data_IF_338936433869
#
_entry.id   IF_338936433869
#
_cell.length_a   1.000
_cell.length_b   1.000
_cell.length_c   1.000
_cell.angle_alpha   90.00
_cell.angle_beta   90.00
_cell.angle_gamma   90.00
#
_symmetry.space_group_name_H-M   'P 1'
#
loop_
_entity.id
_entity.type
_entity.pdbx_description
1 polymer ?
#
# COMPACT_ATOMS: atom_id res chain seq x y z
N UNK A 1 -33.80 -28.97 20.11
CA UNK A 1 -33.56 -27.68 20.00
C UNK A 1 -32.82 -27.36 21.43
N UNK A 2 -31.66 -28.20 21.78
CA UNK A 2 -30.60 -28.02 22.78
C UNK A 2 -29.19 -27.62 21.97
N UNK A 3 -29.01 -28.02 21.29
CA UNK A 3 -27.68 -27.96 20.63
C UNK A 3 -27.10 -26.70 19.60
N UNK A 4 -28.07 -25.72 19.25
CA UNK A 4 -27.91 -24.22 18.67
C UNK A 4 -27.71 -23.74 19.72
N UNK A 5 -28.12 -23.81 21.00
CA UNK A 5 -27.47 -22.76 22.30
C UNK A 5 -26.17 -22.65 22.33
N UNK A 6 -25.76 -23.79 22.41
CA UNK A 6 -24.08 -24.57 22.73
C UNK A 6 -23.14 -23.60 21.60
N UNK A 7 -23.27 -23.50 20.76
CA UNK A 7 -22.69 -22.92 19.30
C UNK A 7 -22.50 -21.29 19.26
N UNK A 8 -23.63 -21.12 19.60
CA UNK A 8 -23.68 -19.28 20.01
C UNK A 8 -22.85 -18.62 21.15
N UNK A 9 -22.89 -19.76 21.97
CA UNK A 9 -22.03 -19.17 23.53
C UNK A 9 -20.29 -18.98 23.20
N UNK A 10 -20.01 -20.16 21.92
CA UNK A 10 -18.77 -20.00 21.54
C UNK A 10 -18.26 -19.24 20.36
N UNK A 11 -19.16 -18.61 19.92
CA UNK A 11 -18.56 -17.51 18.88
C UNK A 11 -18.96 -16.34 19.43
N UNK A 12 -19.29 -15.62 20.85
CA UNK A 12 -19.47 -14.57 21.55
C UNK A 12 -17.90 -14.73 22.53
N UNK A 13 -17.41 -15.50 22.76
CA UNK A 13 -15.96 -15.60 23.31
C UNK A 13 -14.91 -15.45 22.16
N UNK A 14 -15.23 -15.66 21.25
CA UNK A 14 -13.75 -15.35 20.10
C UNK A 14 -13.58 -13.69 20.13
N UNK A 15 -15.44 -12.75 20.12
CA UNK A 15 -14.63 -11.38 20.02
C UNK A 15 -14.31 -10.72 20.85
N UNK A 16 -14.53 -11.51 22.28
CA UNK A 16 -13.68 -10.48 23.37
C UNK A 16 -12.17 -10.32 23.41
N UNK A 17 -11.53 -11.10 22.93
CA UNK A 17 -10.18 -11.37 22.90
C UNK A 17 -9.40 -10.19 21.69
N UNK A 18 -10.72 -9.32 21.01
CA UNK A 18 -9.91 -8.21 20.19
C UNK A 18 -9.94 -7.66 20.95
N UNK A 19 -10.14 -6.68 22.19
CA UNK A 19 -10.37 -5.58 23.04
C UNK A 19 -9.53 -5.16 23.63
N UNK A 20 -8.09 -6.31 23.65
CA UNK A 20 -6.90 -6.23 24.52
C UNK A 20 -6.01 -5.01 24.16
N UNK A 21 -5.94 -4.02 23.62
CA UNK A 21 -5.20 -2.78 23.72
C UNK A 21 -6.01 -1.71 24.42
N UNK A 22 -6.86 -1.31 24.22
CA UNK A 22 -7.81 -0.47 25.11
C UNK A 22 -7.71 -0.80 26.49
N UNK A 23 -7.50 -1.86 27.36
CA UNK A 23 -7.17 -1.86 28.82
C UNK A 23 -5.64 -2.04 28.90
N UNK A 24 -4.72 -1.86 28.24
CA UNK A 24 -3.45 -1.40 28.17
C UNK A 24 -2.68 -0.37 28.65
N UNK A 25 -3.34 0.74 28.69
CA UNK A 25 -3.09 2.22 29.04
C UNK A 25 -2.54 2.46 30.72
N UNK A 26 -1.20 2.54 30.08
CA UNK A 26 0.11 2.60 31.89
C UNK A 26 -0.82 3.55 33.11
N UNK A 27 -1.24 3.25 33.85
CA UNK A 27 -1.99 4.37 34.94
C UNK A 27 -0.90 4.56 35.59
N UNK A 28 0.91 3.48 35.88
CA UNK A 28 1.42 3.93 36.20
C UNK A 28 2.74 4.32 36.07
N UNK A 29 3.82 5.19 36.49
CA UNK A 29 4.98 5.70 35.79
C UNK A 29 6.12 4.50 35.28
N UNK A 30 6.16 4.52 34.22
CA UNK A 30 7.40 3.57 33.37
C UNK A 30 8.68 3.70 33.95
N UNK A 31 9.56 2.80 34.62
CA UNK A 31 11.26 3.24 33.95
C UNK A 31 12.13 3.38 33.27
N UNK A 32 12.41 4.13 33.46
CA UNK A 32 13.71 4.35 32.38
C UNK A 32 13.94 2.97 31.31
N UNK A 33 14.14 2.22 30.12
CA UNK A 33 14.53 1.66 29.50
C UNK A 33 15.41 2.08 28.46
N UNK A 34 15.97 1.19 28.00
CA UNK A 34 17.24 1.29 26.26
C UNK A 34 16.04 1.65 25.28
N UNK A 35 16.13 2.14 24.36
CA UNK A 35 15.52 2.55 23.52
C UNK A 35 14.96 1.72 22.45
N UNK A 36 13.55 1.44 22.34
CA UNK A 36 13.20 0.55 21.28
C UNK A 36 13.49 0.02 20.35
N UNK A 37 14.20 -0.78 19.88
CA UNK A 37 15.11 -1.39 18.62
C UNK A 37 13.78 -1.55 18.06
N UNK A 38 13.57 -1.12 16.38
CA UNK A 38 12.47 -1.61 15.96
C UNK A 38 13.06 -2.26 14.48
N UNK A 39 12.52 -2.92 14.44
CA UNK A 39 12.83 -4.81 13.34
C UNK A 39 14.36 -4.00 11.82
N UNK A 40 14.10 -2.68 12.01
CA UNK A 40 14.68 -1.94 10.57
C UNK A 40 16.47 -2.84 11.44
N UNK A 41 16.78 -2.73 12.29
CA UNK A 41 17.59 -2.93 13.27
C UNK A 41 18.45 -4.50 13.03
N UNK A 42 17.34 -5.10 12.50
CA UNK A 42 17.52 -6.53 12.40
C UNK A 42 18.49 -6.77 10.93
N UNK A 43 18.01 -5.94 9.61
CA UNK A 43 18.28 -6.01 8.53
C UNK A 43 19.44 -5.07 8.37
N UNK A 44 20.08 -4.74 9.27
CA UNK A 44 21.54 -3.96 9.58
C UNK A 44 22.63 -4.79 10.12
N UNK A 45 22.17 -5.59 11.55
CA UNK A 45 22.71 -6.79 11.99
C UNK A 45 22.91 -7.32 11.13
N UNK A 46 22.14 -8.22 9.82
CA UNK A 46 22.49 -9.35 9.17
C UNK A 46 23.10 -8.67 7.58
N UNK A 47 23.77 -7.59 7.53
CA UNK A 47 24.60 -7.19 6.45
C UNK A 47 25.87 -8.18 6.47
N UNK A 48 26.53 -8.79 4.76
CA UNK A 48 27.48 -8.92 5.13
C UNK A 48 29.04 -8.46 5.64
N UNK A 49 29.68 -9.18 6.72
CA UNK A 49 30.70 -8.52 7.19
C UNK A 49 31.57 -7.84 6.08
N UNK A 50 32.23 -6.68 6.32
CA UNK A 50 33.35 -5.90 5.75
C UNK A 50 34.52 -6.38 5.81
N UNK A 51 35.22 -6.64 4.45
CA UNK A 51 36.45 -7.17 4.03
C UNK A 51 37.50 -6.01 5.00
N UNK A 52 37.36 -4.86 5.26
CA UNK A 52 37.79 -3.09 6.02
C UNK A 52 36.74 -3.07 6.01
N UNK A 53 36.76 -2.34 7.17
CA UNK A 53 36.73 -1.10 7.26
C UNK A 53 36.67 0.54 6.74
N UNK A 54 35.41 1.04 6.62
CA UNK A 54 36.07 2.36 5.36
C UNK A 54 36.07 3.31 6.48
N UNK A 55 37.48 3.99 6.96
CA UNK A 55 36.93 5.40 7.77
C UNK A 55 36.25 6.40 6.61
N UNK A 56 35.07 6.92 7.06
CA UNK A 56 34.02 8.09 6.56
C UNK A 56 33.68 9.10 7.60
N UNK A 57 34.08 10.48 7.00
CA UNK A 57 33.47 11.45 7.69
C UNK A 57 32.24 12.16 7.41
N UNK A 58 31.66 12.21 8.36
CA UNK A 58 30.40 12.87 8.90
C UNK A 58 30.22 14.51 8.84
N UNK A 59 30.31 15.38 8.07
CA UNK A 59 29.81 16.49 8.31
C UNK A 59 28.85 17.19 9.32
N UNK A 60 27.61 17.50 8.46
CA UNK A 60 25.91 17.77 8.85
C UNK A 60 25.31 16.98 7.65
N UNK A 61 24.40 16.57 8.50
CA UNK A 61 23.55 15.33 8.24
C UNK A 61 22.12 16.20 8.93
N UNK A 62 21.14 17.33 8.12
CA UNK A 62 20.16 17.51 8.67
C UNK A 62 18.95 18.10 7.94
N UNK A 63 17.74 18.14 8.83
CA UNK A 63 16.81 18.44 8.33
C UNK A 63 16.62 19.70 7.25
N UNK A 64 16.32 19.35 5.52
CA UNK A 64 16.22 20.35 4.77
C UNK A 64 14.71 21.16 4.34
N UNK A 65 13.68 20.48 5.16
CA UNK A 65 12.61 20.31 4.43
C UNK A 65 12.41 21.32 4.72
N UNK A 66 12.47 22.37 6.13
CA UNK A 66 11.92 23.12 6.82
C UNK A 66 10.71 22.74 7.06
N UNK A 67 10.09 22.11 7.22
CA UNK A 67 8.41 21.80 7.58
C UNK A 67 8.33 21.24 9.26
N UNK A 68 7.45 22.30 9.76
CA UNK A 68 6.61 22.61 11.33
C UNK A 68 5.69 21.54 10.95
N UNK A 69 5.54 21.11 12.77
CA UNK A 69 4.57 20.63 12.54
C UNK A 69 3.09 21.22 12.12
N UNK A 70 1.89 20.48 11.17
CA UNK A 70 1.18 21.29 11.36
C UNK A 70 0.19 21.21 12.25
N UNK A 71 -0.76 22.68 12.78
CA UNK A 71 -1.76 22.40 13.91
C UNK A 71 -2.94 23.03 13.52
N UNK A 72 -4.13 22.57 13.97
CA UNK A 72 -5.51 22.51 13.50
C UNK A 72 -6.00 24.38 13.47
N UNK A 73 -5.47 24.86 14.09
CA UNK A 73 -5.92 26.53 14.99
C UNK A 73 -4.12 27.49 15.14
N UNK A 74 -3.43 27.71 14.50
CA UNK A 74 -2.11 28.25 14.95
C UNK A 74 -1.02 28.34 13.86
N UNK A 75 0.33 28.65 14.39
CA UNK A 75 1.65 28.25 13.90
C UNK A 75 2.50 27.73 14.89
N UNK A 76 2.80 26.03 14.47
CA UNK A 76 4.11 25.82 15.42
C UNK A 76 5.11 26.24 15.06
N UNK A 77 6.69 26.23 16.26
CA UNK A 77 7.61 26.54 16.00
C UNK A 77 8.52 25.02 16.19
N UNK A 78 7.50 23.96 16.45
CA UNK A 78 8.00 22.48 16.32
C UNK A 78 8.33 22.11 14.95
N UNK A 79 9.90 21.79 14.73
CA UNK A 79 9.64 20.87 13.72
C UNK A 79 8.96 19.82 13.51
N UNK A 80 8.68 19.47 12.42
CA UNK A 80 8.47 18.06 12.29
C UNK A 80 9.31 16.64 12.39
N UNK A 81 10.68 17.20 12.23
CA UNK A 81 11.86 15.91 11.90
C UNK A 81 12.36 16.91 13.38
N UNK A 82 13.16 15.49 13.45
CA UNK A 82 13.99 15.33 14.77
C UNK A 82 15.73 16.16 14.08
N UNK A 83 15.83 17.12 14.92
CA UNK A 83 17.40 17.77 14.60
C UNK A 83 18.77 16.93 14.65
N UNK A 84 18.41 15.96 15.38
CA UNK A 84 19.66 14.93 16.00
C UNK A 84 19.41 13.80 14.79
N UNK A 85 20.02 14.14 13.62
CA UNK A 85 20.48 13.20 12.85
C UNK A 85 21.49 13.00 12.52
N UNK A 86 22.35 14.05 12.28
CA UNK A 86 23.60 13.69 12.69
C UNK A 86 24.44 12.61 13.25
N UNK A 87 23.86 12.23 14.76
CA UNK A 87 24.02 11.41 15.45
C UNK A 87 23.46 9.81 15.45
N UNK A 88 22.24 10.23 14.50
CA UNK A 88 21.32 9.17 14.08
C UNK A 88 22.21 7.86 12.72
N UNK A 89 22.62 9.20 11.96
CA UNK A 89 23.64 8.59 11.21
C UNK A 89 25.00 7.89 11.50
N UNK A 90 25.58 8.34 12.43
CA UNK A 90 26.93 8.25 13.09
C UNK A 90 26.73 6.74 13.64
N UNK A 91 25.36 6.46 14.18
CA UNK A 91 24.77 5.90 15.23
C UNK A 91 25.06 4.44 14.29
N UNK A 92 24.49 4.47 12.94
CA UNK A 92 23.74 3.59 11.74
C UNK A 92 25.18 2.85 11.31
N UNK A 93 26.21 3.99 10.67
CA UNK A 93 27.49 3.79 10.52
C UNK A 93 28.80 2.65 11.12
N UNK A 94 28.09 3.13 12.44
CA UNK A 94 28.62 1.71 13.58
C UNK A 94 28.42 0.90 13.63
N UNK A 95 27.39 0.93 14.18
CA UNK A 95 26.32 -0.59 14.14
C UNK A 95 26.45 -1.55 12.92
N UNK A 96 26.78 -0.49 11.57
CA UNK A 96 26.99 -1.62 10.13
C UNK A 96 27.64 -2.50 10.30
N UNK A 97 29.21 -2.06 11.23
CA UNK A 97 30.13 -2.59 11.01
C UNK A 97 30.72 -2.59 9.64
N UNK A 98 30.65 -1.47 8.64
CA UNK A 98 30.93 -1.54 7.31
C UNK A 98 31.81 -0.32 7.62
N UNK A 99 31.74 0.73 8.80
CA UNK A 99 32.51 2.43 8.79
C UNK A 99 32.75 2.30 9.69
N UNK A 100 33.85 3.12 9.63
CA UNK A 100 34.46 3.67 11.17
C UNK A 100 34.31 5.39 11.36
N UNK A 101 33.11 5.58 11.29
CA UNK A 101 32.56 6.98 11.38
C UNK A 101 33.62 8.20 12.34
N UNK A 102 34.05 9.55 11.10
CA UNK A 102 34.89 9.99 12.28
C UNK A 102 34.08 11.48 12.75
N UNK A 103 34.47 11.95 13.90
CA UNK A 103 33.76 13.44 14.26
C UNK A 103 34.07 14.62 13.62
N UNK A 104 33.55 15.02 13.09
CA UNK A 104 33.37 16.36 12.39
C UNK A 104 32.48 16.91 12.13
N UNK A 105 31.30 17.27 13.13
CA UNK A 105 29.97 17.79 13.10
C UNK A 105 30.56 18.74 14.29
N UNK A 106 31.23 18.52 15.47
CA UNK A 106 32.05 19.39 16.51
C UNK A 106 33.61 19.15 16.67
N UNK A 107 34.35 19.27 15.65
CA UNK A 107 35.55 19.39 15.05
C UNK A 107 36.37 20.30 15.95
N UNK A 108 35.75 21.62 16.73
CA UNK A 108 36.02 22.65 17.49
C UNK A 108 36.72 21.76 18.40
N UNK A 109 35.49 21.49 18.98
CA UNK A 109 35.86 20.93 20.69
C UNK A 109 36.82 19.97 20.73
N UNK A 110 36.62 18.89 19.84
CA UNK A 110 37.50 18.12 19.67
C UNK A 110 39.10 18.82 19.64
N UNK A 111 39.13 19.70 18.62
CA UNK A 111 40.48 20.35 18.32
C UNK A 111 40.84 21.16 19.74
N UNK A 112 40.25 21.78 20.13
CA UNK A 112 40.45 22.33 21.80
C UNK A 112 40.73 21.72 22.86
N UNK A 113 40.17 20.19 22.88
CA UNK A 113 40.69 19.11 23.60
C UNK A 113 41.68 18.90 23.56
N UNK A 114 42.29 18.54 22.31
CA UNK A 114 43.84 18.14 21.96
C UNK A 114 44.77 18.72 22.25
N UNK A 115 44.11 20.18 22.14
CA UNK A 115 45.16 21.63 22.19
C UNK A 115 45.37 21.64 23.79
N UNK A 116 44.56 21.14 25.07
CA UNK A 116 44.32 21.54 26.48
C UNK A 116 45.85 20.37 26.61
N UNK A 117 45.43 18.85 25.93
CA UNK A 117 46.26 17.72 26.12
C UNK A 117 47.56 18.32 25.61
N UNK A 118 47.87 18.87 24.73
CA UNK A 118 48.97 19.17 24.46
C UNK A 118 49.80 20.22 25.28
N UNK A 119 49.14 21.37 25.71
CA UNK A 119 49.65 22.23 26.94
C UNK A 119 49.96 21.62 28.00
N UNK A 120 49.56 20.64 28.45
CA UNK A 120 49.60 20.36 29.84
C UNK A 120 50.67 19.55 29.27
N UNK A 121 50.98 18.75 28.58
CA UNK A 121 51.88 17.49 28.43
C UNK A 121 53.14 18.71 28.20
N UNK A 122 53.25 19.53 27.88
CA UNK A 122 54.39 20.68 27.62
C UNK A 122 55.02 21.06 28.87
N UNK A 123 53.88 21.55 29.80
CA UNK A 123 53.97 21.57 31.56
C UNK A 123 54.84 21.13 32.17
N UNK A 124 54.16 19.80 31.72
CA UNK A 124 54.82 18.65 32.72
C UNK A 124 55.92 18.28 32.20
N UNK A 125 56.55 18.45 31.01
CA UNK A 125 57.64 17.91 30.60
C UNK A 125 58.59 19.08 31.32
N UNK A 126 58.46 20.42 31.37
CA UNK A 126 59.01 21.55 31.85
C UNK A 126 59.34 21.41 32.59
N UNK A 127 57.97 20.76 34.03
CA UNK A 127 58.32 20.58 34.70
C UNK A 127 59.63 19.37 35.74
N UNK A 128 59.16 18.49 34.73
CA UNK A 128 59.31 16.91 35.43
C UNK A 128 60.84 16.80 34.77
N UNK A 129 60.86 17.16 33.47
CA UNK A 129 62.02 16.60 32.72
C UNK A 129 62.02 15.74 32.01
N UNK A 130 60.68 15.00 32.27
CA UNK A 130 60.16 13.19 31.31
C UNK A 130 59.22 14.10 30.08
N UNK A 131 59.81 13.45 28.99
CA UNK A 131 59.10 13.79 27.92
C UNK A 131 58.32 12.86 27.60
N UNK A 132 57.08 13.91 27.77
CA UNK A 132 55.41 12.85 27.17
C UNK A 132 55.42 12.49 25.83
N UNK A 133 54.72 11.58 25.60
CA UNK A 133 54.40 11.35 24.15
C UNK A 133 53.21 12.38 23.46
N UNK A 134 54.09 12.24 21.86
CA UNK A 134 53.02 12.86 21.44
C UNK A 134 51.63 12.44 20.70
N UNK A 135 50.57 13.20 20.77
CA UNK A 135 49.21 12.69 20.50
C UNK A 135 49.34 12.15 18.99
N UNK A 136 48.57 11.15 18.71
CA UNK A 136 48.83 10.29 17.67
C UNK A 136 48.21 11.83 16.40
N UNK A 137 48.02 11.27 15.03
CA UNK A 137 47.03 12.35 14.27
C UNK A 137 45.82 11.97 14.12
N UNK A 138 44.95 12.94 13.78
CA UNK A 138 43.33 12.59 13.43
C UNK A 138 43.46 11.33 12.41
N UNK A 139 42.85 10.79 12.25
CA UNK A 139 42.03 9.63 11.25
C UNK A 139 41.88 10.54 9.85
N UNK A 140 42.45 10.48 8.70
CA UNK A 140 41.98 10.80 7.62
C UNK A 140 40.63 9.80 6.83
N UNK A 141 39.65 10.29 6.16
CA UNK A 141 38.31 9.88 5.85
C UNK A 141 38.51 9.69 4.18
N UNK A 142 39.40 8.54 3.47
CA UNK A 142 38.81 8.77 2.25
C UNK A 142 37.63 9.26 1.34
N UNK A 143 36.79 8.64 2.04
CA UNK A 143 34.99 8.98 1.94
C UNK A 143 34.43 10.10 2.63
N UNK A 144 33.95 11.35 2.21
CA UNK A 144 33.13 11.78 3.05
C UNK A 144 31.60 11.42 2.44
N UNK A 145 31.15 11.20 3.71
CA UNK A 145 29.03 10.90 3.93
C UNK A 145 28.58 11.89 3.96
N UNK A 146 27.45 12.73 2.96
CA UNK A 146 26.95 13.98 3.32
C UNK A 146 25.63 13.38 2.66
N UNK A 147 24.24 14.39 3.63
CA UNK A 147 22.65 14.06 3.02
C UNK A 147 22.08 14.84 3.75
N UNK A 148 21.25 14.39 4.03
CA UNK A 148 20.03 14.84 4.87
C UNK A 148 18.28 14.04 4.75
N UNK A 149 17.54 14.70 5.73
CA UNK A 149 15.86 15.08 5.81
C UNK A 149 15.64 15.91 4.33
N UNK A 150 14.94 15.48 3.25
CA UNK A 150 15.13 16.44 1.73
C UNK A 150 13.35 16.62 1.97
N UNK A 151 12.81 15.58 1.90
CA UNK A 151 11.52 15.95 2.33
C UNK A 151 10.93 15.12 3.11
N UNK A 152 9.71 15.72 3.71
CA UNK A 152 9.10 15.58 4.30
C UNK A 152 7.49 15.35 4.37
N UNK A 153 6.62 15.05 3.45
CA UNK A 153 5.09 14.72 2.58
C UNK A 153 4.23 14.93 3.86
N UNK A 154 3.14 15.20 4.72
CA UNK A 154 2.61 15.39 5.19
C UNK A 154 1.32 15.31 4.60
N UNK A 155 0.42 14.24 4.82
CA UNK A 155 -1.09 14.05 4.62
C UNK A 155 -1.39 13.36 2.85
N UNK A 156 0.12 12.91 2.96
CA UNK A 156 -0.05 12.30 1.71
C UNK A 156 -1.03 11.31 1.14
N UNK A 157 -1.72 10.63 1.76
CA UNK A 157 -3.02 9.80 1.95
C UNK A 157 -3.79 10.13 2.62
N UNK A 158 -4.67 10.70 2.96
CA UNK A 158 -5.95 10.85 4.02
C UNK A 158 -7.12 9.97 3.22
N UNK A 159 -7.78 9.43 4.50
CA UNK A 159 -9.36 8.78 4.32
C UNK A 159 -9.87 8.25 5.50
N UNK A 160 -11.25 8.05 4.96
CA UNK A 160 -11.96 7.72 6.27
C UNK A 160 -13.16 7.49 5.89
N UNK A 161 -13.83 6.57 6.94
CA UNK A 161 -15.30 5.92 6.60
C UNK A 161 -16.03 5.54 8.01
N UNK A 162 -17.29 6.55 7.60
CA UNK A 162 -18.05 6.83 9.19
C UNK A 162 -19.19 5.79 8.30
N UNK A 163 -19.78 5.30 9.74
CA UNK A 163 -21.58 4.75 9.67
C UNK A 163 -21.99 5.26 10.77
N UNK A 164 -23.05 5.73 10.39
CA UNK A 164 -23.83 6.82 11.54
C UNK A 164 -25.68 5.95 11.86
N UNK A 165 -26.16 5.46 12.46
CA UNK A 165 -27.18 4.84 12.43
C UNK A 165 -28.03 4.55 14.31
N UNK A 166 -29.37 5.44 14.12
CA UNK A 166 -29.84 5.32 15.48
C UNK A 166 -29.27 5.63 16.44
N UNK A 167 -28.54 7.24 16.38
CA UNK A 167 -27.66 7.54 17.59
C UNK A 167 -26.78 6.30 18.17
N UNK A 168 -25.79 5.95 17.29
CA UNK A 168 -24.38 5.06 17.26
C UNK A 168 -23.88 5.92 15.73
N UNK A 169 -22.45 6.02 16.29
CA UNK A 169 -21.55 6.57 15.03
C UNK A 169 -20.04 5.13 15.22
N UNK A 170 -19.52 5.15 14.42
CA UNK A 170 -18.42 4.43 14.44
C UNK A 170 -17.44 5.56 13.00
N UNK A 171 -16.80 5.67 13.22
CA UNK A 171 -15.69 6.27 12.22
C UNK A 171 -14.27 5.92 12.44
N UNK A 172 -13.89 5.83 10.95
CA UNK A 172 -12.01 5.61 11.14
C UNK A 172 -11.03 6.76 10.12
N UNK A 173 -10.47 7.35 10.85
CA UNK A 173 -9.92 7.93 9.93
C UNK A 173 -8.17 7.34 9.66
N UNK A 174 -7.66 7.52 8.58
CA UNK A 174 -6.22 7.49 8.32
C UNK A 174 -5.37 8.42 7.63
N UNK A 175 -4.12 8.62 7.68
CA UNK A 175 -3.31 9.69 7.27
C UNK A 175 -1.70 9.05 7.32
N UNK A 176 -1.30 9.16 6.15
CA UNK A 176 -0.27 8.74 5.75
C UNK A 176 1.04 10.01 5.31
N UNK A 177 2.10 10.02 6.02
CA UNK A 177 3.41 10.79 5.91
C UNK A 177 4.28 9.99 5.68
N UNK A 178 5.02 10.66 4.81
CA UNK A 178 6.58 9.88 4.51
C UNK A 178 7.90 11.31 4.66
N UNK A 179 8.75 10.20 5.02
CA UNK A 179 10.14 10.92 5.37
C UNK A 179 10.93 10.36 4.07
N UNK A 180 12.27 11.28 3.16
CA UNK A 180 12.62 10.79 2.55
C UNK A 180 13.78 11.53 2.61
N UNK A 181 14.69 10.18 2.65
CA UNK A 181 16.49 10.64 2.54
C UNK A 181 17.51 10.15 1.92
N UNK A 182 18.30 11.59 1.53
CA UNK A 182 19.40 11.13 0.48
C UNK A 182 20.34 11.25 1.40
N UNK A 183 21.49 9.85 0.71
CA UNK A 183 23.08 9.96 1.60
C UNK A 183 23.73 9.79 0.17
N UNK A 184 24.79 10.36 0.47
CA UNK A 184 26.05 10.39 -0.65
C UNK A 184 26.87 10.12 0.23
N UNK A 185 27.59 9.23 -1.16
CA UNK A 185 29.34 9.06 -0.53
C UNK A 185 29.77 9.88 -1.51
N UNK A 186 31.08 10.44 -1.21
CA UNK A 186 32.21 11.83 -2.10
C UNK A 186 33.36 11.13 -1.54
N UNK A 187 34.40 11.03 -2.56
CA UNK A 187 35.85 11.10 -2.83
C UNK A 187 36.66 12.37 -1.92
N UNK A 188 37.24 11.97 -0.80
CA UNK A 188 37.55 13.37 -0.68
C UNK A 188 39.16 13.62 -1.38
N UNK A 189 39.38 12.41 -1.73
CA UNK A 189 40.80 12.73 -2.84
C UNK A 189 40.54 13.95 -4.21
N UNK A 190 39.37 14.01 -4.76
CA UNK A 190 39.15 14.53 -6.18
C UNK A 190 37.33 15.34 -5.92
N UNK A 191 36.51 14.92 -4.71
CA UNK A 191 35.62 15.68 -4.81
C UNK A 191 34.16 14.87 -5.91
N UNK A 192 34.93 14.16 -6.40
CA UNK A 192 33.87 13.01 -7.44
C UNK A 192 33.28 12.10 -6.07
N UNK A 193 31.03 12.55 -6.57
CA UNK A 193 30.42 11.58 -5.80
C UNK A 193 30.52 10.58 -6.15
N UNK A 194 30.68 9.50 -5.74
CA UNK A 194 30.66 7.91 -5.75
C UNK A 194 29.77 7.35 -5.76
N UNK A 195 28.67 7.58 -5.19
CA UNK A 195 27.45 6.93 -5.38
C UNK A 195 26.09 8.08 -4.54
N UNK A 196 24.99 7.76 -4.73
CA UNK A 196 23.92 8.64 -4.09
C UNK A 196 22.54 7.56 -4.08
N UNK A 197 22.47 7.44 -3.06
CA UNK A 197 21.23 6.86 -2.70
C UNK A 197 20.08 7.43 -1.93
N UNK A 198 18.80 7.00 -2.26
CA UNK A 198 17.76 7.55 -1.50
C UNK A 198 16.91 6.65 -0.98
N UNK A 199 16.29 7.16 -0.19
CA UNK A 199 15.31 6.06 0.59
C UNK A 199 13.90 7.00 1.13
N UNK A 200 12.50 5.97 1.11
CA UNK A 200 11.70 6.61 1.86
C UNK A 200 11.10 6.02 2.60
N UNK A 201 10.78 5.99 3.84
CA UNK A 201 9.87 5.94 5.10
C UNK A 201 8.15 6.59 5.11
N UNK A 202 7.48 5.61 4.77
CA UNK A 202 5.70 5.78 5.55
C UNK A 202 5.39 5.78 7.12
N UNK A 203 5.38 7.03 7.44
CA UNK A 203 4.41 7.37 8.75
C UNK A 203 3.43 7.11 8.78
N UNK A 204 2.52 6.09 9.60
CA UNK A 204 1.48 6.09 9.63
C UNK A 204 0.52 5.94 10.63
N UNK A 205 -0.20 7.32 10.51
CA UNK A 205 -1.43 7.79 11.76
C UNK A 205 -3.25 6.86 11.30
N UNK A 206 -3.19 6.36 12.61
CA UNK A 206 -4.58 5.66 12.23
C UNK A 206 -5.11 6.58 13.08
N UNK A 207 -6.84 6.80 13.65
CA UNK A 207 -7.92 7.22 14.39
C UNK A 207 -8.76 6.74 13.96
N UNK A 208 -9.60 6.05 15.23
CA UNK A 208 -10.80 4.87 15.17
C UNK A 208 -11.49 5.60 16.40
N UNK A 209 -12.68 6.11 15.77
CA UNK A 209 -13.52 6.59 17.02
C UNK A 209 -14.91 5.85 16.99
N UNK A 210 -15.85 5.89 18.04
CA UNK A 210 -17.07 5.16 18.36
C UNK A 210 -17.83 6.62 19.16
N UNK A 211 -18.93 7.03 18.79
CA UNK A 211 -19.83 7.88 19.09
C UNK A 211 -21.49 7.02 19.69
N UNK A 212 -22.02 7.41 20.39
CA UNK A 212 -23.44 7.31 21.10
C UNK A 212 -23.53 8.47 21.18
N UNK A 213 -25.33 8.71 20.74
CA UNK A 213 -25.40 10.20 20.24
C UNK A 213 -27.01 9.42 20.95
N UNK A 214 -28.08 10.17 22.10
CA UNK A 214 -28.87 9.92 22.67
C UNK A 214 -29.79 11.56 23.11
N UNK A 215 -30.54 11.34 22.09
CA UNK A 215 -31.38 12.51 22.69
C UNK A 215 -32.17 12.58 23.79
N UNK A 216 -32.20 13.41 24.83
CA UNK A 216 -33.11 13.37 25.97
C UNK A 216 -33.90 14.39 26.28
N UNK A 217 -33.58 15.75 25.20
CA UNK A 217 -34.83 16.46 25.84
C UNK A 217 -34.94 17.49 23.92
N UNK A 218 -36.16 17.96 23.57
CA UNK A 218 -35.98 19.03 22.26
C UNK A 218 -34.57 19.90 22.02
N UNK A 219 -34.16 19.67 23.46
CA UNK A 219 -32.58 21.22 23.50
C UNK A 219 -31.46 20.65 23.91
N UNK A 220 -31.33 19.09 23.91
CA UNK A 220 -30.56 18.46 24.85
C UNK A 220 -30.03 17.21 24.64
N UNK A 221 -28.56 17.30 23.70
CA UNK A 221 -28.03 15.58 23.47
C UNK A 221 -27.43 15.52 24.49
N UNK A 222 -27.35 13.66 24.61
CA UNK A 222 -26.27 13.16 25.53
C UNK A 222 -25.37 12.31 24.69
N UNK A 223 -24.17 12.81 24.59
CA UNK A 223 -22.73 12.36 23.85
C UNK A 223 -21.79 11.80 24.10
N UNK A 224 -21.32 10.30 23.96
CA UNK A 224 -20.30 9.45 24.32
C UNK A 224 -19.34 9.53 23.21
N UNK A 225 -18.17 9.61 23.48
CA UNK A 225 -17.42 9.16 22.47
C UNK A 225 -16.23 8.45 23.01
N UNK A 226 -16.16 7.01 22.67
CA UNK A 226 -14.82 6.16 22.98
C UNK A 226 -14.21 6.57 21.14
N UNK A 227 -12.51 6.43 21.59
CA UNK A 227 -11.33 6.38 20.06
C UNK A 227 -9.91 5.51 20.90
N UNK A 228 -9.14 5.45 19.85
CA UNK A 228 -8.18 5.28 20.30
C UNK A 228 -7.51 6.07 18.96
N UNK A 229 -6.15 6.09 18.72
CA UNK A 229 -5.17 6.81 18.05
C UNK A 229 -3.93 6.30 18.18
N UNK A 230 -3.86 6.02 16.93
CA UNK A 230 -1.89 5.29 16.99
C UNK A 230 -0.90 5.85 16.05
N UNK A 231 -0.16 6.30 16.11
CA UNK A 231 0.87 7.06 15.59
C UNK A 231 2.11 6.84 15.46
N UNK A 232 2.51 6.38 14.37
CA UNK A 232 4.35 6.03 14.36
C UNK A 232 5.06 7.06 14.55
N UNK A 233 5.74 7.64 15.79
CA UNK A 233 6.72 8.06 16.33
C UNK A 233 7.74 8.35 15.16
N UNK A 234 7.78 9.70 14.62
CA UNK A 234 8.45 10.32 13.55
C UNK A 234 10.20 10.11 13.56
N UNK A 235 10.56 10.39 15.09
CA UNK A 235 11.67 9.91 15.49
C UNK A 235 12.52 8.49 15.28
N UNK A 236 11.24 7.39 15.09
CA UNK A 236 11.81 6.03 14.88
C UNK A 236 11.63 5.82 13.39
N UNK A 237 10.37 6.86 12.49
CA UNK A 237 10.31 6.45 11.28
C UNK A 237 12.10 6.83 10.59
N UNK A 238 12.51 8.22 11.00
CA UNK A 238 13.50 8.89 10.37
C UNK A 238 14.85 7.96 10.32
N UNK A 239 14.83 7.28 11.95
CA UNK A 239 16.21 6.58 12.30
C UNK A 239 16.13 5.47 11.14
N UNK A 240 14.53 4.41 10.63
CA UNK A 240 14.36 3.77 9.95
C UNK A 240 14.75 3.92 8.54
N UNK A 241 14.82 5.19 8.07
CA UNK A 241 15.66 5.74 6.80
C UNK A 241 16.44 5.47 6.78
N UNK A 242 17.32 6.68 7.79
CA UNK A 242 18.71 6.68 7.67
C UNK A 242 19.33 5.64 7.63
N UNK A 243 18.78 3.87 8.70
CA UNK A 243 19.33 2.96 8.88
C UNK A 243 19.39 2.25 6.90
N UNK A 244 18.28 2.41 6.94
CA UNK A 244 18.04 1.77 5.40
C UNK A 244 18.98 2.38 4.36
N UNK A 245 19.38 4.26 4.70
CA UNK A 245 19.72 4.71 3.01
C UNK A 245 21.68 4.28 3.83
N UNK A 246 22.00 3.85 5.01
CA UNK A 246 23.40 3.03 5.01
C UNK A 246 23.34 1.81 4.44
N UNK A 247 22.20 0.93 4.76
CA UNK A 247 21.88 -0.35 4.19
C UNK A 247 22.60 -0.12 2.33
N UNK A 248 21.53 0.12 2.33
CA UNK A 248 21.57 0.35 0.63
C UNK A 248 22.37 1.14 -0.02
N UNK A 249 23.22 2.21 0.66
CA UNK A 249 25.17 2.72 0.75
C UNK A 249 25.70 1.38 0.28
N UNK A 250 25.73 1.16 1.11
CA UNK A 250 26.36 -0.38 1.46
C UNK A 250 26.86 -1.73 0.12
N UNK A 251 25.57 -1.97 -0.19
CA UNK A 251 24.77 -2.55 -1.24
C UNK A 251 25.53 -2.31 -2.81
N UNK A 252 25.06 -0.67 -3.03
CA UNK A 252 25.11 0.04 -3.70
C UNK A 252 26.58 0.21 -4.13
N UNK A 253 27.60 0.21 -3.15
CA UNK A 253 28.92 0.43 -2.89
C UNK A 253 29.66 -1.03 -3.03
N UNK A 254 28.96 -2.13 -2.89
CA UNK A 254 29.85 -3.27 -3.12
C UNK A 254 29.68 -3.74 -4.66
N UNK A 255 27.90 -3.00 -5.09
CA UNK A 255 28.03 -3.46 -6.80
C UNK A 255 28.88 -2.65 -7.41
N UNK A 256 29.27 -1.74 -7.01
CA UNK A 256 30.17 -0.65 -7.76
C UNK A 256 31.85 -0.79 -7.62
N UNK A 257 31.89 -1.85 -6.96
CA UNK A 257 33.20 -1.73 -6.29
C UNK A 257 33.86 -0.88 -5.36
N UNK A 258 33.05 -0.45 -4.76
CA UNK A 258 33.39 1.05 -3.68
C UNK A 258 34.33 0.48 -2.70
N UNK A 259 33.46 -0.56 -2.11
CA UNK A 259 34.29 -1.80 -0.84
C UNK A 259 33.87 -2.77 -0.88
N UNK A 260 34.57 -4.23 -0.70
CA UNK A 260 34.48 -5.37 -0.84
C UNK A 260 33.84 -6.24 0.39
N UNK A 261 32.80 -7.36 0.13
CA UNK A 261 32.41 -7.97 1.50
C UNK A 261 33.92 -8.50 1.80
N UNK A 262 33.90 -9.37 3.07
CA UNK A 262 35.16 -10.35 3.48
C UNK A 262 34.92 -11.25 2.97
N UNK A 263 33.69 -11.79 2.29
CA UNK A 263 33.62 -13.10 1.77
C UNK A 263 33.20 -12.47 0.46
N UNK A 264 33.77 -12.80 -1.55
CA UNK A 264 33.23 -12.63 -2.36
C UNK A 264 31.96 -13.13 -2.94
N UNK A 265 31.79 -14.41 -2.06
CA UNK A 265 30.46 -14.97 -2.52
C UNK A 265 29.15 -14.04 -2.16
N UNK A 266 29.19 -13.06 -1.45
CA UNK A 266 28.42 -12.03 -0.62
C UNK A 266 27.64 -11.31 -1.66
N UNK A 267 28.61 -11.18 -2.73
CA UNK A 267 28.05 -10.19 -3.61
C UNK A 267 26.90 -11.42 -4.73
N UNK A 268 27.06 -12.36 -4.40
CA UNK A 268 25.67 -13.34 -5.76
C UNK A 268 25.02 -14.03 -4.42
N UNK A 269 25.49 -13.73 -2.99
CA UNK A 269 24.36 -14.24 -1.82
C UNK A 269 22.75 -13.59 -2.12
N UNK A 270 21.89 -14.93 -1.27
CA UNK A 270 20.06 -14.44 -1.38
C UNK A 270 20.63 -12.46 -0.79
N UNK A 271 21.23 -12.52 0.26
CA UNK A 271 20.83 -10.79 0.81
C UNK A 271 20.90 -9.90 -0.12
N UNK A 272 22.14 -10.41 -1.18
CA UNK A 272 22.09 -8.99 -2.41
C UNK A 272 21.06 -9.34 -3.27
N UNK A 273 20.76 -10.55 -3.66
CA UNK A 273 19.37 -10.89 -4.81
C UNK A 273 18.22 -10.41 -3.83
N UNK A 274 17.92 -10.28 -2.67
CA UNK A 274 17.00 -9.78 -1.98
C UNK A 274 16.65 -8.49 -1.93
N UNK A 275 18.32 -7.60 -2.13
CA UNK A 275 17.99 -6.29 -1.71
C UNK A 275 17.99 -5.78 -3.33
N UNK A 276 18.80 -6.19 -4.29
CA UNK A 276 18.66 -6.23 -5.73
C UNK A 276 17.08 -5.95 -6.54
N UNK A 277 16.40 -7.45 -5.70
CA UNK A 277 14.77 -7.39 -5.65
C UNK A 277 14.11 -6.43 -5.19
N UNK A 278 14.17 -6.10 -4.31
CA UNK A 278 13.60 -4.92 -3.20
C UNK A 278 13.69 -3.69 -4.51
N UNK A 279 15.02 -3.08 -4.55
CA UNK A 279 15.26 -2.29 -5.44
C UNK A 279 14.79 -2.16 -7.39
N UNK A 280 14.95 -3.41 -7.50
CA UNK A 280 13.83 -4.00 -8.67
C UNK A 280 11.82 -3.30 -8.55
N UNK A 281 11.62 -3.62 -7.25
CA UNK A 281 10.22 -4.07 -7.11
C UNK A 281 10.10 -2.00 -7.03
N UNK A 282 10.73 -1.67 -5.95
CA UNK A 282 10.84 -0.10 -5.87
C UNK A 282 10.21 0.53 -6.65
N UNK A 283 10.72 0.32 -8.00
CA UNK A 283 10.52 1.03 -9.70
C UNK A 283 9.06 0.73 -9.68
N UNK A 284 8.33 -0.01 -9.58
CA UNK A 284 6.84 -0.21 -10.02
C UNK A 284 5.91 0.60 -8.92
N UNK A 285 6.22 1.00 -7.42
CA UNK A 285 5.43 1.85 -6.87
C UNK A 285 5.55 3.18 -7.04
N UNK A 286 3.94 4.01 -7.00
CA UNK A 286 3.80 5.30 -7.10
C UNK A 286 4.55 5.95 -5.86
N UNK A 287 4.12 7.59 -5.93
CA UNK A 287 4.65 8.02 -4.50
C UNK A 287 3.77 7.94 -3.13
N UNK A 288 2.63 7.27 -3.52
CA UNK A 288 1.59 6.36 -2.33
C UNK A 288 1.91 4.82 -2.12
N UNK A 289 2.86 4.52 -2.56
CA UNK A 289 3.52 3.62 -2.60
C UNK A 289 2.38 2.14 -3.18
N UNK A 290 1.64 2.53 -4.23
CA UNK A 290 0.31 1.56 -5.02
C UNK A 290 1.44 1.28 -5.79
N UNK A 291 1.39 -0.42 -5.87
CA UNK A 291 2.13 -0.98 -6.79
C UNK A 291 1.46 -0.75 -8.20
N UNK A 292 2.29 0.12 -9.11
CA UNK A 292 1.79 0.52 -10.28
C UNK A 292 1.86 -0.85 -11.47
N UNK A 293 0.71 -1.52 -11.85
CA UNK A 293 0.81 -2.27 -13.07
C UNK A 293 1.03 -1.16 -14.32
N UNK A 294 1.58 -1.90 -15.06
CA UNK A 294 1.82 -1.37 -16.55
C UNK A 294 0.59 -2.50 -17.01
N UNK A 295 -0.44 -1.98 -17.37
CA UNK A 295 -1.30 -2.53 -18.21
C UNK A 295 -1.36 -2.60 -19.65
N UNK A 296 -0.73 -3.54 -20.33
CA UNK A 296 -0.45 -3.62 -21.74
C UNK A 296 -1.67 -3.99 -22.39
N UNK A 297 -1.45 -4.04 -23.60
CA UNK A 297 -3.40 -4.39 -24.98
C UNK A 297 -2.96 -6.03 -24.52
N UNK A 298 -4.45 -6.08 -24.30
CA UNK A 298 -4.10 -7.87 -24.16
C UNK A 298 -5.96 -8.07 -24.28
N UNK A 299 -5.98 -9.12 -25.22
CA UNK A 299 -7.52 -10.05 -25.00
C UNK A 299 -7.62 -11.04 -23.87
N UNK A 300 -9.01 -10.27 -23.30
CA UNK A 300 -9.53 -11.07 -21.94
C UNK A 300 -10.23 -11.99 -21.79
N UNK A 301 -10.61 -13.04 -21.37
CA UNK A 301 -11.70 -13.80 -21.71
C UNK A 301 -11.97 -14.14 -20.43
N UNK A 302 -13.34 -13.99 -20.02
CA UNK A 302 -13.91 -13.46 -18.85
C UNK A 302 -15.28 -14.88 -18.10
N UNK A 303 -15.18 -15.86 -17.93
CA UNK A 303 -16.30 -16.78 -17.57
C UNK A 303 -16.53 -16.05 -15.92
N UNK A 304 -17.97 -16.53 -15.97
CA UNK A 304 -18.48 -15.77 -14.34
C UNK A 304 -19.77 -16.52 -14.68
N UNK A 305 -19.89 -17.07 -13.32
CA UNK A 305 -20.85 -17.52 -13.04
C UNK A 305 -21.76 -16.70 -11.72
N UNK A 306 -23.59 -17.39 -11.36
CA UNK A 306 -23.53 -16.26 -10.23
C UNK A 306 -25.07 -16.75 -10.53
N UNK A 307 -25.85 -15.85 -9.88
CA UNK A 307 -27.56 -15.85 -9.40
C UNK A 307 -28.11 -14.92 -9.70
N UNK A 308 -29.30 -14.28 -10.59
CA UNK A 308 -29.83 -13.61 -10.60
C UNK A 308 -31.14 -13.72 -10.42
N UNK A 309 -32.12 -12.39 -10.34
CA UNK A 309 -33.37 -12.26 -9.94
C UNK A 309 -34.12 -11.56 -10.44
N UNK A 310 -35.72 -11.84 -11.09
CA UNK A 310 -36.50 -11.23 -11.61
C UNK A 310 -37.40 -10.26 -11.00
N UNK A 311 -36.98 -8.64 -11.64
CA UNK A 311 -38.15 -8.09 -11.19
C UNK A 311 -39.29 -7.56 -11.83
N UNK A 312 -40.18 -7.98 -11.63
CA UNK A 312 -41.22 -7.70 -12.85
C UNK A 312 -42.53 -7.99 -12.11
N UNK A 313 -43.64 -8.15 -13.03
CA UNK A 313 -45.37 -7.68 -12.04
C UNK A 313 -45.67 -9.13 -12.03
N UNK A 314 -45.13 -10.04 -12.07
CA UNK A 314 -45.32 -11.28 -10.98
C UNK A 314 -45.08 -11.28 -9.69
N UNK A 315 -45.69 -11.69 -9.07
CA UNK A 315 -45.50 -12.05 -7.24
C UNK A 315 -44.54 -12.81 -7.25
N UNK A 316 -43.47 -13.34 -5.99
CA UNK A 316 -42.79 -14.40 -6.19
C UNK A 316 -41.37 -14.34 -6.96
N UNK A 317 -40.43 -13.58 -7.06
CA UNK A 317 -39.91 -13.70 -8.04
C UNK A 317 -38.84 -15.09 -7.22
N UNK A 318 -38.16 -16.07 -8.07
CA UNK A 318 -37.05 -16.85 -7.41
C UNK A 318 -35.73 -16.72 -7.79
N UNK A 319 -34.89 -16.67 -7.47
CA UNK A 319 -33.20 -16.63 -7.39
C UNK A 319 -33.00 -17.50 -8.42
N UNK A 320 -32.18 -17.61 -9.42
CA UNK A 320 -32.10 -18.45 -10.61
C UNK A 320 -30.21 -18.73 -10.94
N UNK A 321 -29.75 -19.95 -11.11
CA UNK A 321 -28.01 -19.54 -11.95
C UNK A 321 -28.47 -19.05 -13.21
N UNK A 322 -27.09 -18.01 -13.23
CA UNK A 322 -26.98 -17.43 -14.54
C UNK A 322 -25.37 -17.81 -14.90
N UNK A 323 -24.66 -18.32 -16.36
CA UNK A 323 -23.49 -18.13 -16.59
C UNK A 323 -23.53 -17.30 -17.59
N UNK A 324 -22.46 -16.57 -17.65
CA UNK A 324 -21.88 -15.60 -18.60
C UNK A 324 -20.40 -15.82 -18.65
N UNK A 325 -20.32 -15.57 -19.88
CA UNK A 325 -18.49 -15.62 -20.59
C UNK A 325 -18.86 -14.29 -21.82
N UNK A 326 -17.44 -13.42 -21.52
CA UNK A 326 -17.12 -12.08 -22.13
C UNK A 326 -15.76 -12.22 -22.83
N UNK A 327 -15.58 -11.43 -24.02
CA UNK A 327 -14.28 -11.79 -24.66
C UNK A 327 -14.22 -9.93 -24.86
N UNK A 328 -13.24 -9.52 -24.22
CA UNK A 328 -13.05 -8.19 -23.94
C UNK A 328 -11.43 -7.59 -24.79
N UNK A 329 -11.28 -6.82 -25.34
CA UNK A 329 -10.19 -6.11 -25.77
C UNK A 329 -9.59 -4.69 -24.65
N UNK A 330 -8.63 -5.36 -23.84
CA UNK A 330 -7.78 -4.22 -23.05
C UNK A 330 -6.64 -3.59 -23.92
N UNK A 331 -7.26 -1.94 -23.90
CA UNK A 331 -6.68 -0.85 -24.47
C UNK A 331 -5.45 -0.84 -23.86
N UNK A 332 -4.46 0.19 -24.58
CA UNK A 332 -3.44 0.51 -23.97
C UNK A 332 -3.83 1.46 -22.35
N UNK A 333 -3.19 1.53 -21.32
CA UNK A 333 -3.59 1.96 -20.02
C UNK A 333 -4.45 1.48 -19.64
N UNK A 334 -5.00 0.18 -20.02
CA UNK A 334 -6.06 -0.66 -18.64
C UNK A 334 -7.28 -0.34 -18.33
N UNK A 335 -7.73 1.19 -19.19
CA UNK A 335 -8.89 2.13 -18.03
C UNK A 335 -10.18 1.50 -19.11
N UNK A 336 -9.68 1.33 -20.63
CA UNK A 336 -11.31 1.19 -20.92
C UNK A 336 -11.10 -0.38 -22.02
N UNK A 337 -11.96 -1.47 -21.92
CA UNK A 337 -12.48 -2.29 -22.14
C UNK A 337 -13.62 -2.78 -23.39
N UNK A 338 -13.55 -2.50 -24.48
CA UNK A 338 -14.66 -2.61 -25.10
C UNK A 338 -14.92 -4.25 -25.39
N UNK A 339 -15.96 -4.83 -25.11
CA UNK A 339 -16.41 -6.11 -24.93
C UNK A 339 -17.77 -6.93 -25.96
N UNK A 340 -17.47 -8.31 -26.00
CA UNK A 340 -18.85 -8.87 -26.46
C UNK A 340 -19.00 -10.20 -25.69
N UNK A 341 -20.25 -9.86 -25.17
CA UNK A 341 -20.38 -11.43 -24.05
C UNK A 341 -21.68 -12.09 -24.58
N UNK A 342 -21.31 -13.33 -23.85
CA UNK A 342 -22.79 -14.36 -24.24
C UNK A 342 -23.77 -14.82 -23.05
N UNK A 343 -24.60 -15.26 -22.76
CA UNK A 343 -24.45 -16.09 -21.62
C UNK A 343 -25.89 -16.50 -21.45
N UNK A 344 -25.93 -17.42 -20.38
CA UNK A 344 -27.11 -18.21 -20.78
C UNK A 344 -27.49 -18.38 -18.62
N UNK A 345 -29.62 -18.29 -18.80
CA UNK A 345 -29.75 -17.96 -17.87
C UNK A 345 -31.21 -18.89 -17.60
N UNK A 346 -31.38 -19.23 -15.86
CA UNK A 346 -33.01 -19.22 -16.25
C UNK A 346 -33.81 -18.58 -15.22
N UNK A 347 -34.91 -17.91 -15.40
CA UNK A 347 -36.04 -17.18 -15.04
C UNK A 347 -37.59 -17.93 -14.64
N UNK A 348 -37.71 -18.03 -13.26
CA UNK A 348 -39.00 -18.74 -12.82
C UNK A 348 -39.33 -17.61 -12.16
N UNK A 349 -40.47 -17.93 -12.07
CA UNK A 349 -41.80 -17.62 -10.75
C UNK A 349 -42.77 -18.74 -10.08
N UNK A 350 -42.73 -18.79 -8.65
CA UNK A 350 -43.45 -19.97 -7.88
C UNK A 350 -44.81 -20.93 -8.32
N UNK A 351 -45.39 -19.93 -9.43
CA UNK A 351 -46.59 -20.26 -10.05
C UNK A 351 -46.51 -20.44 -11.81
N UNK A 352 -46.02 -19.54 -12.36
CA UNK A 352 -46.33 -19.29 -13.74
C UNK A 352 -45.17 -18.83 -14.75
N UNK A 353 -44.04 -19.24 -14.44
CA UNK A 353 -42.94 -19.05 -15.21
C UNK A 353 -41.78 -19.96 -15.16
N UNK A 354 -41.06 -21.09 -16.15
CA UNK A 354 -39.45 -21.35 -15.59
C UNK A 354 -39.09 -21.54 -17.10
N UNK A 355 -38.42 -20.72 -17.56
CA UNK A 355 -38.10 -20.98 -18.86
C UNK A 355 -36.23 -20.40 -18.73
N UNK A 356 -35.60 -20.88 -19.82
CA UNK A 356 -33.86 -20.97 -20.29
C UNK A 356 -34.27 -19.96 -21.39
N UNK A 357 -33.43 -18.82 -20.99
CA UNK A 357 -33.16 -17.73 -21.68
C UNK A 357 -31.00 -17.63 -22.18
N UNK A 358 -31.29 -16.79 -23.45
CA UNK A 358 -29.91 -16.90 -24.26
C UNK A 358 -29.80 -15.23 -24.34
N UNK A 359 -28.73 -15.05 -24.15
CA UNK A 359 -28.65 -13.46 -24.39
C UNK A 359 -27.01 -13.10 -24.71
N UNK A 360 -26.86 -12.30 -25.53
CA UNK A 360 -25.76 -11.48 -26.55
C UNK A 360 -25.73 -9.80 -26.36
N UNK A 361 -24.32 -9.47 -25.35
CA UNK A 361 -24.71 -7.92 -25.76
C UNK A 361 -23.21 -7.78 -25.91
N UNK A 362 -23.02 -6.82 -26.24
CA UNK A 362 -22.18 -5.76 -26.94
C UNK A 362 -21.82 -4.48 -26.27
N UNK A 363 -20.53 -3.91 -25.39
CA UNK A 363 -20.72 -3.09 -24.40
C UNK A 363 -19.13 -2.23 -24.07
N UNK A 364 -18.71 -1.65 -22.85
CA UNK A 364 -17.49 -1.16 -23.03
C UNK A 364 -17.56 -1.43 -21.29
N UNK A 365 -16.40 -2.12 -20.79
CA UNK A 365 -15.79 -1.59 -19.17
C UNK A 365 -15.13 -1.13 -19.04
N UNK A 366 -15.09 -0.22 -18.44
CA UNK A 366 -14.31 0.92 -17.48
C UNK A 366 -13.59 0.53 -16.19
N UNK A 367 -12.19 0.25 -16.29
CA UNK A 367 -11.60 -0.03 -15.01
C UNK A 367 -11.04 1.56 -13.90
N UNK A 368 -11.68 2.27 -13.01
CA UNK A 368 -11.35 2.84 -12.26
C UNK A 368 -10.13 3.13 -11.78
N UNK A 369 -9.42 2.11 -11.43
CA UNK A 369 -8.00 2.15 -10.76
C UNK A 369 -7.14 1.14 -11.90
N UNK A 370 -7.08 1.49 -13.40
CA UNK A 370 -6.40 0.45 -13.88
C UNK A 370 -5.03 0.16 -14.07
N UNK A 371 -4.30 0.68 -12.85
CA UNK A 371 -3.20 0.50 -12.67
C UNK A 371 -2.80 -0.39 -11.39
N UNK A 372 -3.81 -0.77 -10.51
CA UNK A 372 -4.05 -1.22 -9.46
C UNK A 372 -4.21 -2.72 -9.06
N UNK A 373 -3.59 -3.59 -9.03
CA UNK A 373 -4.23 -4.78 -7.98
C UNK A 373 -5.62 -5.39 -8.08
N UNK A 374 -6.63 -4.43 -6.76
CA UNK A 374 -7.34 -4.37 -6.66
C UNK A 374 -8.19 -3.01 -7.77
N UNK A 375 -9.21 -3.21 -8.31
CA UNK A 375 -9.70 -2.52 -9.27
C UNK A 375 -11.21 -2.21 -9.05
N UNK A 376 -12.22 -1.52 -8.75
CA UNK A 376 -13.15 -1.34 -9.36
C UNK A 376 -13.59 -1.04 -10.82
N UNK A 377 -14.33 -1.34 -11.25
CA UNK A 377 -15.16 -1.29 -12.35
C UNK A 377 -16.65 -0.85 -12.80
N UNK A 378 -17.20 -0.34 -13.83
CA UNK A 378 -18.13 -0.17 -14.71
C UNK A 378 -18.50 -0.61 -15.76
N UNK A 379 -19.68 -1.07 -15.94
CA UNK A 379 -19.85 -1.57 -17.56
C UNK A 379 -21.19 -0.84 -17.85
N UNK A 380 -21.18 -1.22 -19.20
CA UNK A 380 -22.38 -0.52 -20.11
C UNK A 380 -22.56 -1.85 -21.22
N UNK A 381 -23.88 -1.98 -21.51
CA UNK A 381 -23.73 -3.27 -22.85
C UNK A 381 -25.21 -2.39 -23.52
N UNK A 382 -25.46 -3.30 -24.34
CA UNK A 382 -26.73 -3.39 -25.59
C UNK A 382 -26.62 -4.54 -25.78
N UNK A 383 -27.95 -5.15 -25.78
CA UNK A 383 -27.80 -6.34 -26.38
C UNK A 383 -29.32 -7.08 -26.48
N UNK A 384 -29.44 -8.30 -26.98
CA UNK A 384 -30.58 -8.86 -27.41
C UNK A 384 -30.81 -10.11 -26.35
N UNK A 385 -31.88 -10.75 -26.12
CA UNK A 385 -32.14 -11.77 -25.11
C UNK A 385 -33.18 -12.71 -25.58
N UNK A 386 -32.93 -13.74 -26.10
CA UNK A 386 -33.80 -15.05 -26.68
C UNK A 386 -34.42 -16.24 -25.81
N UNK A 387 -35.23 -16.90 -25.81
CA UNK A 387 -36.27 -16.67 -25.47
C UNK A 387 -35.87 -18.57 -25.81
N UNK A 388 -36.13 -19.40 -25.05
CA UNK A 388 -35.69 -21.04 -25.39
C UNK A 388 -37.41 -21.49 -24.93
N UNK A 389 -38.03 -22.20 -26.17
CA UNK A 389 -38.76 -22.61 -26.16
C UNK A 389 -38.96 -23.92 -25.11
N UNK A 390 -40.14 -24.02 -24.57
CA UNK A 390 -40.34 -25.40 -24.21
C UNK A 390 -41.28 -26.54 -24.75
N UNK A 391 -41.25 -27.35 -24.54
CA UNK A 391 -41.80 -28.59 -25.41
C UNK A 391 -43.73 -28.50 -25.80
N UNK A 392 -43.94 -27.72 -26.34
CA UNK A 392 -45.00 -28.39 -27.61
C UNK A 392 -44.42 -27.22 -29.12
N UNK A 393 -44.26 -27.28 -30.03
CA UNK A 393 -44.62 -26.25 -30.87
C UNK A 393 -45.76 -26.09 -32.09
N UNK A 394 -46.32 -25.54 -30.78
CA UNK A 394 -47.47 -25.24 -31.88
C UNK A 394 -47.19 -23.74 -32.67
N UNK A 395 -47.80 -23.27 -34.05
CA UNK A 395 -47.06 -22.61 -34.71
C UNK A 395 -47.44 -21.26 -34.82
N UNK A 396 -47.21 -21.00 -33.43
CA UNK A 396 -47.21 -19.71 -33.31
C UNK A 396 -46.07 -19.09 -32.24
N UNK A 397 -45.33 -20.11 -31.27
CA UNK A 397 -44.47 -19.97 -30.51
C UNK A 397 -42.70 -19.52 -31.41
N UNK A 398 -43.18 -18.55 -32.05
CA UNK A 398 -42.00 -18.35 -32.48
C UNK A 398 -40.57 -17.42 -31.88
N UNK A 399 -39.00 -17.89 -31.91
CA UNK A 399 -38.56 -17.33 -30.83
C UNK A 399 -38.15 -15.98 -31.09
N UNK A 400 -38.72 -15.17 -29.58
CA UNK A 400 -39.08 -13.68 -29.73
C UNK A 400 -37.48 -13.14 -29.42
N UNK A 401 -36.92 -11.92 -30.11
CA UNK A 401 -35.81 -11.32 -29.55
C UNK A 401 -36.20 -10.59 -28.84
N UNK A 402 -35.98 -9.89 -27.89
CA UNK A 402 -36.13 -9.01 -26.84
C UNK A 402 -34.54 -8.03 -26.86
N UNK A 403 -35.10 -6.93 -27.02
CA UNK A 403 -33.52 -5.57 -27.16
C UNK A 403 -33.55 -5.46 -25.17
N UNK A 404 -32.15 -5.28 -24.57
CA UNK A 404 -32.29 -4.73 -23.49
C UNK A 404 -30.74 -4.01 -23.56
N UNK A 405 -31.00 -3.43 -22.25
CA UNK A 405 -29.45 -2.33 -22.20
C UNK A 405 -28.79 -3.05 -20.40
N UNK A 406 -27.66 -3.22 -20.29
CA UNK A 406 -26.74 -4.12 -19.50
C UNK A 406 -26.04 -2.78 -18.62
N UNK A 407 -26.29 -2.30 -17.30
CA UNK A 407 -25.41 -1.83 -16.82
C UNK A 407 -25.10 -2.52 -15.39
N UNK A 408 -24.08 -2.13 -15.10
CA UNK A 408 -23.16 -3.05 -13.85
C UNK A 408 -22.03 -2.37 -13.30
N UNK A 409 -21.49 -2.54 -11.66
CA UNK A 409 -20.35 -2.13 -11.58
C UNK A 409 -19.55 -3.62 -10.72
N UNK A 410 -18.51 -3.37 -10.38
CA UNK A 410 -17.88 -4.58 -9.43
C UNK A 410 -16.25 -4.30 -9.02
N UNK A 411 -15.57 -5.47 -8.93
CA UNK A 411 -14.56 -5.28 -8.02
C UNK A 411 -13.47 -6.59 -9.12
N UNK A 412 -12.45 -6.13 -9.73
CA UNK A 412 -11.40 -7.25 -10.09
C UNK A 412 -9.81 -7.02 -9.49
N UNK A 413 -9.91 -8.08 -8.32
CA UNK A 413 -8.67 -8.57 -8.37
C UNK A 413 -6.97 -9.53 -8.89
N UNK A 414 -6.14 -8.79 -9.27
CA UNK A 414 -5.44 -9.56 -9.62
C UNK A 414 -4.10 -10.06 -9.14
N UNK A 415 -4.62 -11.64 -9.68
CA UNK A 415 -3.72 -12.77 -9.17
C UNK A 415 -2.47 -12.73 -8.88
N UNK A 416 -2.02 -12.71 -10.58
CA UNK A 416 -0.84 -12.38 -11.54
C UNK A 416 -1.07 -11.82 -13.21
N UNK A 417 -0.04 -11.40 -13.58
CA UNK A 417 0.24 -11.19 -14.72
C UNK A 417 -0.86 -11.43 -15.81
N UNK A 418 -1.51 -12.65 -15.85
CA UNK A 418 -2.88 -13.08 -16.57
C UNK A 418 -4.22 -13.54 -15.89
N UNK A 419 -4.39 -13.65 -14.60
CA UNK A 419 -5.13 -14.37 -13.84
C UNK A 419 -5.77 -13.19 -13.23
N UNK A 420 -7.13 -13.11 -13.44
CA UNK A 420 -7.67 -11.75 -12.12
C UNK A 420 -9.18 -12.95 -11.55
N UNK A 421 -9.29 -12.38 -10.66
CA UNK A 421 -10.57 -12.59 -10.00
C UNK A 421 -11.74 -11.75 -10.14
N UNK A 422 -13.22 -11.83 -10.47
CA UNK A 422 -13.93 -10.63 -10.55
C UNK A 422 -15.43 -11.16 -9.57
N UNK A 423 -16.02 -10.24 -9.65
CA UNK A 423 -17.10 -10.32 -8.49
C UNK A 423 -17.91 -8.86 -8.84
N UNK A 424 -19.29 -9.09 -9.40
CA UNK A 424 -20.17 -8.18 -9.48
C UNK A 424 -21.39 -8.23 -9.46
N UNK A 425 -22.14 -6.89 -9.56
CA UNK A 425 -23.53 -7.16 -9.70
C UNK A 425 -23.90 -5.91 -10.71
N UNK A 426 -24.75 -6.55 -11.98
CA UNK A 426 -25.66 -5.92 -13.04
C UNK A 426 -27.06 -5.88 -13.42
N UNK A 427 -27.50 -4.75 -13.59
CA UNK A 427 -29.07 -4.88 -13.94
C UNK A 427 -29.23 -4.67 -15.56
N UNK A 428 -30.12 -5.62 -15.87
CA UNK A 428 -30.50 -5.38 -17.32
C UNK A 428 -32.17 -5.27 -17.37
N UNK A 429 -32.08 -4.01 -18.19
CA UNK A 429 -33.25 -3.54 -18.16
C UNK A 429 -33.89 -3.72 -19.68
N UNK A 430 -35.00 -4.76 -19.84
CA UNK A 430 -35.58 -4.83 -21.47
C UNK A 430 -36.39 -3.78 -21.75
N UNK A 431 -36.15 -3.54 -22.98
CA UNK A 431 -37.15 -2.51 -23.38
C UNK A 431 -38.26 -2.48 -24.13
N UNK A 432 -38.51 -3.75 -23.93
CA UNK A 432 -40.04 -4.38 -24.32
C UNK A 432 -40.68 -5.02 -22.79
N UNK A 433 -41.80 -4.88 -22.82
CA UNK A 433 -42.52 -5.41 -21.80
C UNK A 433 -42.85 -7.07 -22.21
N UNK A 434 -42.50 -7.74 -22.82
CA UNK A 434 -43.22 -9.24 -23.33
C UNK A 434 -42.25 -10.54 -23.23
N UNK A 435 -41.39 -10.33 -22.19
CA UNK A 435 -40.18 -11.53 -22.05
C UNK A 435 -40.64 -12.42 -20.90
N UNK A 436 -41.68 -12.11 -20.01
CA UNK A 436 -42.40 -12.88 -19.85
C UNK A 436 -44.13 -13.29 -20.03
N UNK A 437 -44.14 -13.05 -21.59
CA UNK A 437 -44.84 -13.27 -22.31
C UNK A 437 -46.28 -12.75 -22.11
N UNK A 438 -46.90 -12.49 -21.10
CA UNK A 438 -47.92 -11.49 -20.74
C UNK A 438 -47.76 -9.83 -20.81
N UNK A 439 -48.46 -9.45 -21.88
CA UNK A 439 -48.54 -7.79 -22.05
C UNK A 439 -49.11 -7.13 -21.23
N UNK A 440 -49.60 -7.31 -20.42
CA UNK A 440 -50.57 -6.68 -19.09
C UNK A 440 -50.38 -6.13 -18.00
N UNK A 441 -49.40 -5.09 -17.94
CA UNK A 441 -48.25 -4.67 -16.57
C UNK A 441 -48.17 -3.15 -16.87
N UNK A 442 -48.01 -2.76 -15.44
CA UNK A 442 -47.16 -1.41 -15.21
C UNK A 442 -45.97 -0.99 -15.33
N UNK A 443 -45.32 -1.92 -14.95
CA UNK A 443 -43.91 -2.02 -14.60
C UNK A 443 -42.76 -2.61 -15.77
N UNK A 444 -42.30 -2.00 -16.13
CA UNK A 444 -41.20 -2.95 -17.35
C UNK A 444 -39.99 -3.77 -16.55
N UNK A 445 -39.99 -5.15 -17.72
CA UNK A 445 -39.69 -6.52 -17.09
C UNK A 445 -37.51 -5.54 -16.66
N UNK A 446 -37.20 -6.47 -15.57
CA UNK A 446 -36.08 -5.90 -15.38
C UNK A 446 -35.21 -7.23 -14.38
N UNK A 447 -34.13 -7.62 -14.99
CA UNK A 447 -33.37 -8.23 -14.26
C UNK A 447 -32.13 -7.98 -13.01
N UNK A 448 -31.83 -8.60 -11.80
CA UNK A 448 -30.64 -7.89 -11.29
C UNK A 448 -29.72 -9.35 -11.10
N UNK A 449 -28.50 -9.47 -11.14
CA UNK A 449 -27.17 -10.87 -11.22
C UNK A 449 -26.17 -10.37 -10.27
N UNK A 450 -25.71 -10.99 -9.69
CA UNK A 450 -24.44 -11.12 -8.92
C UNK A 450 -23.71 -12.38 -9.49
N UNK A 451 -22.68 -11.98 -9.63
CA UNK A 451 -21.63 -12.63 -10.51
C UNK A 451 -20.12 -12.73 -10.19
N UNK A 452 -19.65 -13.53 -9.91
CA UNK A 452 -18.07 -14.05 -9.55
C UNK A 452 -17.44 -15.08 -10.71
N UNK A 453 -15.98 -14.71 -11.25
CA UNK A 453 -15.38 -15.31 -11.93
C UNK A 453 -14.18 -15.55 -12.03
N UNK A 454 -13.46 -15.31 -13.12
CA UNK A 454 -12.16 -15.59 -13.32
C UNK A 454 -11.89 -14.86 -14.55
N UNK A 455 -11.40 -14.34 -15.08
CA UNK A 455 -10.51 -13.34 -15.94
C UNK A 455 -8.92 -13.82 -16.80
N UNK A 456 -8.64 -14.01 -17.74
CA UNK A 456 -7.75 -14.71 -18.03
C UNK A 456 -6.87 -13.44 -19.40
N UNK A 457 -6.28 -13.02 -18.94
CA UNK A 457 -5.41 -12.24 -20.36
C UNK A 457 -4.32 -12.21 -21.11
N UNK A 458 -4.43 -12.70 -22.33
CA UNK A 458 -3.42 -12.91 -23.20
C UNK A 458 -2.94 -11.53 -23.97
N UNK A 459 -1.78 -11.65 -23.22
CA UNK A 459 -0.95 -10.04 -24.02
C UNK A 459 -0.72 -10.79 -25.09
N UNK A 460 -0.70 -9.55 -25.87
CA UNK A 460 -0.11 -9.64 -27.27
C UNK A 460 1.37 -8.82 -27.30
N UNK A 461 2.11 -9.64 -27.51
CA UNK A 461 3.49 -9.33 -27.57
C UNK A 461 3.50 -8.37 -28.99
N UNK A 462 3.74 -7.08 -28.17
CA UNK A 462 4.15 -5.73 -28.83
C UNK A 462 5.24 -6.16 -28.66
N UNK A 463 6.00 -6.21 -30.26
CA UNK A 463 7.72 -5.80 -30.23
C UNK A 463 7.97 -4.49 -29.75
N UNK A 464 8.67 -4.69 -28.45
CA UNK A 464 9.33 -3.79 -27.89
C UNK A 464 10.45 -2.44 -29.14
N UNK A 465 9.91 -1.33 -30.17
CA UNK A 465 11.20 -0.56 -30.49
C UNK A 465 12.24 -0.83 -29.25
N UNK A 466 13.12 -1.67 -29.82
CA UNK A 466 14.16 -1.09 -29.14
C UNK A 466 14.72 0.31 -29.11
N UNK A 467 14.76 1.00 -28.05
CA UNK A 467 15.09 2.75 -28.17
C UNK A 467 16.85 1.90 -27.82
N UNK A 468 17.51 2.28 -29.36
CA UNK A 468 18.95 2.52 -29.68
C UNK A 468 19.60 3.23 -28.53
N UNK A 469 20.73 3.25 -27.97
CA UNK A 469 21.70 3.85 -27.31
C UNK A 469 21.34 5.10 -25.79
#
# INVERSE_FOLDING_TARGET
MKLISTYLGGMVGLWLTGCSPYFHQPFSTERARLGAEVNGNQEMRNLPAAKLRTVVAVYKFRDQTGQYKPQTNGSSFSTAITQGTTTILLRALEESGWFDPIERENLGNLLNERKIIRSTRAEFTEQTGVKQPVLPPLLFAGTMLEGGIISYDANMLTGGAGLRYFGAGASGQYRQDRVTVYLRAISTSNGRILKTVYTSKTILSQQVDASLFRFVNFKRLLETETGFTYNEPSEMAVKEAIEKAVQALIYEGMLDGLWLPKDSTELKGSKMLQYVQEREYGKHYDVLGRQVMQRQAALGLTLTAGAQRYAGDYASPQTRPVIHGMLSYQLPGGRWSPFIAGGQGRLSTERFFNQRFYYAEAGIQTRLLPTDRFTPYLMAAAGATIRASGQVPSRADQPRIVPHVTIGAGLEYQVNARVSVTGGLDGRLFLRDDIDGANVGRYNDNTAAVRIGLVYQIHTKMRSASVSK
#
